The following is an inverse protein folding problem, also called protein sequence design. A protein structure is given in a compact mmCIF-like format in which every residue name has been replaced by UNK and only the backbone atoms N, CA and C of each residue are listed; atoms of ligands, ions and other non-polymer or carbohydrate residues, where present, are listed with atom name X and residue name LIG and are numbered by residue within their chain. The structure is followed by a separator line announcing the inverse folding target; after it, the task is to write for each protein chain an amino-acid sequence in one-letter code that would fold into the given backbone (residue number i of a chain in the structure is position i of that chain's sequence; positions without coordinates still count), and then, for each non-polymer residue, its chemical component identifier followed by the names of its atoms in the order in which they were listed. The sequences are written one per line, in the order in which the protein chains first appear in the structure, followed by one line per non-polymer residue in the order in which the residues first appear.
data_IF_415718810149
#
_entry.id   IF_415718810149
#
_cell.length_a   1.000
_cell.length_b   1.000
_cell.length_c   1.000
_cell.angle_alpha   90.00
_cell.angle_beta   90.00
_cell.angle_gamma   90.00
#
_symmetry.space_group_name_H-M   'P 1'
#
loop_
_entity.id
_entity.type
_entity.pdbx_description
1 polymer ?
#
# COMPACT_ATOMS: atom_id res chain seq x y z
N UNK A 1 22.93 41.08 -13.47
CA UNK A 1 23.53 39.82 -13.03
C UNK A 1 21.74 38.69 -12.18
N UNK A 2 22.15 37.61 -13.13
CA UNK A 2 20.66 37.14 -13.14
C UNK A 2 21.37 35.93 -12.15
N UNK A 3 20.58 36.35 -11.12
CA UNK A 3 20.43 35.23 -9.95
C UNK A 3 19.70 34.19 -10.26
N UNK A 4 20.16 32.88 -11.22
CA UNK A 4 19.70 31.92 -11.27
C UNK A 4 19.04 31.06 -9.41
N UNK A 5 18.22 30.98 -9.40
CA UNK A 5 17.17 30.38 -8.36
C UNK A 5 17.61 28.76 -8.64
N UNK A 6 18.27 27.88 -7.78
CA UNK A 6 18.19 26.40 -8.10
C UNK A 6 17.54 25.89 -7.21
N UNK A 7 16.80 24.81 -7.06
CA UNK A 7 15.90 24.59 -6.59
C UNK A 7 16.20 22.75 -6.37
N UNK A 8 16.70 22.02 -4.87
CA UNK A 8 16.90 20.69 -5.03
C UNK A 8 15.52 20.19 -4.15
N UNK A 9 15.13 18.97 -5.01
CA UNK A 9 13.69 18.51 -4.78
C UNK A 9 14.23 17.34 -4.62
N UNK A 10 13.65 16.21 -2.92
CA UNK A 10 13.56 14.99 -2.85
C UNK A 10 13.30 14.69 -1.57
N UNK A 11 13.37 13.33 -0.83
CA UNK A 11 12.56 13.07 0.34
C UNK A 11 13.88 11.84 0.99
N UNK A 12 13.93 12.87 1.85
CA UNK A 12 15.28 12.25 3.07
C UNK A 12 14.39 10.71 3.43
N UNK A 13 13.21 10.64 3.68
CA UNK A 13 12.51 9.81 4.09
C UNK A 13 12.59 8.22 2.67
N UNK A 14 13.31 8.41 1.81
CA UNK A 14 13.18 7.62 0.65
C UNK A 14 15.14 7.05 0.72
N UNK A 15 15.09 6.55 0.02
CA UNK A 15 16.28 6.11 -0.45
C UNK A 15 17.19 7.02 -1.17
N UNK A 16 18.16 7.49 -0.38
CA UNK A 16 19.12 8.41 -1.46
C UNK A 16 19.80 7.65 -2.77
N UNK A 17 20.45 8.50 -3.52
CA UNK A 17 20.45 8.00 -4.88
C UNK A 17 21.90 6.89 -4.59
N UNK A 18 21.64 6.10 -5.60
CA UNK A 18 22.20 4.90 -5.69
C UNK A 18 23.28 5.17 -6.60
N UNK A 19 24.97 4.70 -6.30
CA UNK A 19 25.81 5.23 -7.36
C UNK A 19 25.96 4.53 -8.60
N UNK A 20 25.18 5.13 -9.61
CA UNK A 20 25.56 4.49 -10.74
C UNK A 20 26.42 4.20 -11.83
N UNK A 21 27.62 4.50 -11.14
CA UNK A 21 28.78 4.80 -11.60
C UNK A 21 30.23 3.84 -10.92
N UNK A 22 30.05 3.34 -9.59
CA UNK A 22 30.44 2.32 -9.06
C UNK A 22 30.37 1.04 -9.90
N UNK A 23 31.07 0.79 -10.63
CA UNK A 23 31.13 -0.61 -11.69
C UNK A 23 31.36 -1.79 -10.81
N UNK A 24 29.95 -2.66 -11.36
CA UNK A 24 30.09 -4.05 -11.50
C UNK A 24 30.40 -4.82 -10.31
N UNK A 25 29.52 -5.60 -9.40
CA UNK A 25 29.07 -6.63 -8.47
C UNK A 25 29.22 -5.67 -7.10
N UNK A 26 27.57 -5.76 -7.18
CA UNK A 26 27.02 -5.06 -5.93
C UNK A 26 26.85 -6.77 -4.97
N UNK A 27 27.71 -7.02 -4.23
CA UNK A 27 28.17 -7.87 -3.41
C UNK A 27 27.37 -7.90 -2.20
N UNK A 28 25.94 -8.74 -2.37
CA UNK A 28 25.74 -8.19 -0.98
C UNK A 28 26.68 -7.81 0.44
N UNK A 29 27.49 -8.63 0.50
CA UNK A 29 28.09 -8.26 1.75
C UNK A 29 28.82 -6.87 1.39
N UNK A 30 29.29 -6.11 0.56
CA UNK A 30 29.98 -4.93 0.05
C UNK A 30 29.18 -3.50 0.06
N UNK A 31 27.73 -3.62 0.39
CA UNK A 31 27.14 -2.42 0.09
C UNK A 31 27.45 -1.72 1.60
N UNK A 32 28.21 -1.71 2.94
CA UNK A 32 28.58 -1.42 3.93
C UNK A 32 29.03 -0.07 3.70
N UNK A 33 29.64 0.55 2.50
CA UNK A 33 30.18 1.34 2.51
C UNK A 33 29.30 2.40 1.44
N UNK A 34 28.43 2.40 0.99
CA UNK A 34 27.84 3.80 0.29
C UNK A 34 26.76 4.14 0.43
N UNK A 35 25.96 4.47 2.02
CA UNK A 35 25.16 5.72 2.73
C UNK A 35 25.91 6.68 2.08
N UNK A 36 26.24 7.21 1.07
CA UNK A 36 26.05 8.66 0.19
C UNK A 36 25.32 9.70 1.37
N UNK A 37 26.02 10.43 2.03
CA UNK A 37 24.55 11.81 2.08
C UNK A 37 24.41 12.21 0.42
N UNK A 38 22.85 12.00 0.38
CA UNK A 38 22.39 12.97 -0.51
C UNK A 38 22.46 14.57 -1.32
N UNK A 39 22.74 15.03 -1.97
CA UNK A 39 22.75 15.98 -2.01
C UNK A 39 21.63 17.64 -1.29
N UNK A 40 20.52 16.81 -0.94
CA UNK A 40 19.10 17.25 -0.14
C UNK A 40 19.56 17.19 1.37
N UNK A 41 20.45 16.13 1.86
CA UNK A 41 20.76 15.94 3.17
C UNK A 41 21.71 16.92 3.35
N UNK A 42 22.91 17.02 2.46
CA UNK A 42 23.76 18.53 2.29
C UNK A 42 23.32 19.59 2.69
N UNK A 43 22.33 20.46 1.79
CA UNK A 43 21.73 21.59 1.74
C UNK A 43 21.06 21.66 3.33
N UNK A 44 20.02 20.82 3.42
CA UNK A 44 19.67 20.20 4.92
C UNK A 44 20.69 20.69 6.33
N UNK A 45 21.75 19.76 5.83
CA UNK A 45 22.89 19.96 7.30
C UNK A 45 23.35 21.99 7.30
N UNK A 46 23.06 22.39 6.12
CA UNK A 46 23.96 24.28 6.28
C UNK A 46 22.43 25.27 6.04
N UNK A 47 21.36 24.43 6.89
CA UNK A 47 20.15 25.11 7.33
C UNK A 47 19.33 25.71 6.02
N UNK A 48 19.68 25.30 4.52
CA UNK A 48 19.33 25.82 3.60
C UNK A 48 17.45 25.96 3.52
N UNK A 49 16.93 27.22 3.21
CA UNK A 49 15.53 27.06 3.45
C UNK A 49 14.47 26.45 2.60
N UNK A 50 13.97 25.89 3.76
CA UNK A 50 13.16 24.57 3.16
C UNK A 50 11.37 24.51 3.07
N UNK A 51 10.81 24.11 1.94
CA UNK A 51 9.38 24.06 2.15
C UNK A 51 8.97 22.39 1.63
N UNK A 52 7.85 22.12 2.57
CA UNK A 52 7.43 20.72 2.34
C UNK A 52 6.30 20.61 1.53
N UNK A 53 6.77 19.50 0.50
CA UNK A 53 5.30 19.38 -0.55
C UNK A 53 4.49 18.42 0.30
N UNK A 54 3.23 19.12 1.06
CA UNK A 54 2.42 18.65 2.02
C UNK A 54 1.80 17.39 1.23
N UNK A 55 1.08 17.29 -0.07
CA UNK A 55 -0.24 16.74 -1.15
C UNK A 55 0.67 15.13 -1.07
N UNK A 56 -0.11 14.70 -0.79
CA UNK A 56 -0.09 12.91 -1.47
C UNK A 56 -0.77 13.01 -2.51
N UNK A 57 -0.60 12.24 -3.87
CA UNK A 57 -1.74 12.34 -4.49
C UNK A 57 -1.06 10.82 -5.49
N UNK A 58 -0.71 10.05 -4.84
CA UNK A 58 -0.15 8.61 -5.83
C UNK A 58 -1.35 7.79 -4.98
N UNK A 59 -1.51 7.43 -3.91
CA UNK A 59 -2.39 6.42 -3.48
C UNK A 59 -4.29 7.32 -3.21
N UNK A 60 -4.96 6.27 -4.21
CA UNK A 60 -6.13 6.81 -4.17
C UNK A 60 -7.51 6.51 -2.75
N UNK A 61 -6.68 5.74 -1.95
CA UNK A 61 -7.30 5.43 -0.39
C UNK A 61 -6.18 5.77 0.86
N UNK A 62 -6.91 6.68 1.52
CA UNK A 62 -5.70 7.10 2.52
C UNK A 62 -5.28 5.88 3.29
N UNK A 63 -5.64 4.63 3.61
CA UNK A 63 -5.19 3.72 4.03
C UNK A 63 -3.66 3.57 3.55
N UNK A 64 -3.32 3.53 2.50
CA UNK A 64 -2.50 3.43 2.22
C UNK A 64 -1.21 3.73 1.96
N UNK A 65 -0.95 5.42 2.80
CA UNK A 65 -0.24 5.81 2.98
C UNK A 65 -0.26 6.14 4.36
N UNK A 66 -1.20 5.92 5.31
CA UNK A 66 -1.55 5.97 6.62
C UNK A 66 -0.54 5.51 7.45
N UNK A 67 0.24 4.28 7.31
CA UNK A 67 1.51 3.77 8.42
C UNK A 67 2.39 4.74 8.01
N UNK A 68 2.58 4.79 6.60
CA UNK A 68 4.19 5.70 6.58
C UNK A 68 3.76 6.87 6.85
N UNK A 69 2.55 7.64 6.69
CA UNK A 69 2.52 9.27 7.44
C UNK A 69 2.81 9.23 9.07
N UNK A 70 1.96 8.35 9.53
CA UNK A 70 2.70 8.46 10.82
C UNK A 70 3.51 8.31 11.22
N UNK A 71 4.38 7.22 10.57
CA UNK A 71 5.64 6.09 11.13
C UNK A 71 6.66 7.35 10.85
N UNK A 72 6.98 8.09 9.56
CA UNK A 72 8.36 8.38 8.67
C UNK A 72 8.32 10.18 8.50
N UNK A 73 6.58 10.23 8.42
CA UNK A 73 6.19 11.49 7.92
C UNK A 73 5.41 12.44 9.17
N UNK A 74 5.57 12.56 10.17
CA UNK A 74 4.99 12.51 11.31
C UNK A 74 3.58 13.02 11.51
N UNK A 75 2.89 12.69 9.99
CA UNK A 75 1.66 12.94 9.65
C UNK A 75 1.38 14.51 8.78
N UNK A 76 2.11 14.64 8.81
CA UNK A 76 2.42 15.99 8.11
C UNK A 76 1.97 16.36 6.36
N UNK A 77 1.52 14.41 6.11
CA UNK A 77 1.05 14.23 4.49
C UNK A 77 -0.39 14.65 4.72
N UNK A 78 -0.79 15.62 3.37
CA UNK A 78 -2.32 15.53 3.57
C UNK A 78 -2.55 14.97 2.87
N UNK A 79 -3.98 14.37 2.72
CA UNK A 79 -4.75 12.62 2.14
C UNK A 79 -5.83 13.61 2.57
N UNK A 80 -6.94 12.77 1.57
CA UNK A 80 -7.71 13.09 1.19
C UNK A 80 -8.82 11.32 1.58
N UNK A 81 -9.70 11.83 2.90
CA UNK A 81 -10.37 10.47 2.72
C UNK A 81 -11.27 10.22 1.50
N UNK A 82 -11.26 8.69 1.66
CA UNK A 82 -11.88 8.14 -0.45
C UNK A 82 -13.59 7.94 0.47
N UNK A 83 -14.42 7.59 -0.36
CA UNK A 83 -15.40 7.54 -0.19
C UNK A 83 -16.04 6.01 0.82
N UNK A 84 -15.48 4.88 0.00
CA UNK A 84 -14.77 3.90 0.89
C UNK A 84 -13.96 3.40 1.89
N UNK A 85 -13.85 4.56 2.69
CA UNK A 85 -12.81 5.09 3.68
C UNK A 85 -13.02 3.47 5.13
N UNK A 86 -14.17 3.08 4.89
CA UNK A 86 -14.58 2.26 6.26
C UNK A 86 -13.38 1.05 6.16
N UNK A 87 -13.10 0.76 4.86
CA UNK A 87 -12.32 -0.39 4.59
C UNK A 87 -11.02 -0.12 4.26
N UNK A 88 -10.08 -0.61 5.23
CA UNK A 88 -8.01 -0.49 4.69
C UNK A 88 -8.33 -1.46 3.36
N UNK A 89 -7.47 -0.65 2.18
CA UNK A 89 -7.17 -0.83 1.69
C UNK A 89 -5.36 -1.53 1.58
N UNK A 90 -4.79 -1.76 2.53
CA UNK A 90 -4.14 -2.76 2.86
C UNK A 90 -4.40 -3.74 3.61
N UNK A 91 -4.35 -4.59 3.27
CA UNK A 91 -4.29 -6.49 3.58
C UNK A 91 -3.67 -7.50 3.89
N UNK A 92 -3.56 -8.54 4.97
CA UNK A 92 -2.04 -9.15 4.78
C UNK A 92 -3.31 -10.81 4.80
N UNK A 93 -2.30 -11.68 4.07
CA UNK A 93 -2.71 -12.98 4.19
C UNK A 93 -1.44 -14.18 4.21
N UNK A 94 -1.95 -14.94 5.44
CA UNK A 94 -0.83 -15.45 5.80
C UNK A 94 -0.86 -17.35 5.64
N UNK A 95 -0.41 -17.32 4.36
CA UNK A 95 -0.03 -18.58 3.85
C UNK A 95 0.43 -19.58 4.91
N UNK A 96 0.24 -20.91 4.52
CA UNK A 96 0.56 -22.05 5.28
C UNK A 96 1.48 -22.73 5.04
N UNK A 97 3.11 -22.18 5.93
CA UNK A 97 4.40 -22.49 5.07
C UNK A 97 5.33 -22.07 5.88
N UNK A 98 6.74 -22.41 5.80
CA UNK A 98 7.93 -21.77 6.58
C UNK A 98 8.73 -21.01 5.61
N UNK A 99 9.82 -20.60 5.53
CA UNK A 99 10.98 -19.92 5.48
C UNK A 99 12.19 -21.24 5.56
N UNK A 100 12.44 -21.46 4.30
CA UNK A 100 13.74 -22.52 3.97
C UNK A 100 15.24 -21.52 4.64
N UNK A 101 15.36 -20.98 5.64
CA UNK A 101 16.82 -20.42 6.03
C UNK A 101 18.12 -21.08 5.97
N UNK A 102 18.26 -22.47 6.08
CA UNK A 102 18.99 -23.33 6.27
C UNK A 102 19.96 -23.60 4.81
N UNK A 103 19.08 -23.36 3.58
CA UNK A 103 19.50 -24.09 2.38
C UNK A 103 19.14 -22.54 1.42
N UNK A 104 17.99 -22.70 0.80
CA UNK A 104 17.70 -21.64 -0.24
C UNK A 104 17.27 -20.87 0.22
N UNK A 105 16.85 -20.32 1.06
CA UNK A 105 16.67 -18.54 1.48
C UNK A 105 15.21 -18.26 1.13
N UNK A 106 14.44 -19.56 0.62
CA UNK A 106 13.16 -19.01 0.14
C UNK A 106 11.67 -19.29 0.92
N UNK A 107 10.93 -18.51 0.29
CA UNK A 107 9.35 -18.93 1.14
C UNK A 107 8.74 -19.74 -0.28
N UNK A 108 8.64 -20.70 -0.14
CA UNK A 108 7.76 -21.32 -1.41
C UNK A 108 5.89 -21.01 -1.47
N UNK A 109 5.78 -21.31 -0.23
CA UNK A 109 3.79 -20.84 0.17
C UNK A 109 3.23 -19.46 -0.39
N UNK A 110 4.49 -18.66 0.33
CA UNK A 110 4.48 -17.25 0.12
C UNK A 110 4.00 -16.68 -1.80
N UNK A 111 5.34 -17.51 -2.14
CA UNK A 111 5.84 -17.18 -3.72
C UNK A 111 4.69 -17.64 -4.71
N UNK A 112 4.14 -18.76 -4.22
CA UNK A 112 2.73 -19.50 -4.93
C UNK A 112 1.52 -19.15 -4.52
N UNK A 113 1.06 -18.44 -3.22
CA UNK A 113 0.18 -17.51 -2.86
C UNK A 113 0.20 -16.12 -3.86
N UNK A 114 1.01 -15.43 -3.93
CA UNK A 114 1.70 -14.52 -4.97
C UNK A 114 1.27 -14.49 -6.67
N UNK A 115 1.89 -16.04 -6.91
CA UNK A 115 1.44 -16.01 -8.37
C UNK A 115 0.36 -16.83 -8.50
N UNK A 116 -0.54 -17.38 -7.54
CA UNK A 116 -1.66 -17.60 -7.69
C UNK A 116 -2.76 -16.62 -8.07
N UNK A 117 -2.43 -15.21 -6.80
CA UNK A 117 -3.37 -13.97 -7.05
C UNK A 117 -3.15 -12.99 -8.56
N UNK A 118 -1.86 -13.29 -9.02
CA UNK A 118 -1.80 -12.68 -10.17
C UNK A 118 -2.36 -13.27 -11.49
N UNK A 119 -2.32 -14.27 -11.59
CA UNK A 119 -3.18 -15.25 -12.34
C UNK A 119 -4.86 -15.44 -12.21
N UNK A 120 -5.32 -15.14 -10.68
CA UNK A 120 -6.76 -15.32 -10.29
C UNK A 120 -7.00 -13.42 -11.05
N UNK A 121 -6.37 -12.22 -10.92
CA UNK A 121 -6.72 -10.96 -11.03
C UNK A 121 -6.98 -10.91 -12.58
N UNK A 122 -5.68 -11.64 -13.33
CA UNK A 122 -5.59 -11.58 -14.48
C UNK A 122 -6.91 -12.18 -15.44
N UNK A 123 -7.13 -13.55 -15.00
CA UNK A 123 -8.15 -14.13 -15.49
C UNK A 123 -9.96 -13.67 -15.20
N UNK A 124 -9.88 -12.49 -14.38
CA UNK A 124 -11.27 -12.00 -13.59
C UNK A 124 -11.64 -10.87 -14.39
N UNK A 125 -12.29 -10.58 -15.26
CA UNK A 125 -12.65 -9.40 -15.60
C UNK A 125 -13.06 -8.15 -15.61
N UNK A 126 -13.28 -8.20 -14.25
CA UNK A 126 -13.23 -7.15 -13.44
C UNK A 126 -11.94 -6.42 -12.97
N UNK A 127 -11.16 -7.40 -12.33
CA UNK A 127 -9.29 -7.02 -11.77
C UNK A 127 -8.59 -6.89 -13.00
N UNK A 128 -8.31 -7.84 -13.98
CA UNK A 128 -7.58 -7.74 -15.51
C UNK A 128 -7.13 -5.92 -15.64
N UNK A 129 -8.15 -5.18 -15.36
CA UNK A 129 -7.59 -3.75 -15.67
C UNK A 129 -6.66 -3.41 -14.90
N UNK A 130 -6.30 -3.71 -13.23
CA UNK A 130 -5.60 -2.93 -12.62
C UNK A 130 -4.14 -3.43 -12.70
N UNK A 131 -3.32 -2.60 -12.84
CA UNK A 131 -2.26 -3.13 -13.00
C UNK A 131 -1.29 -3.66 -11.71
N UNK A 132 -0.75 -4.59 -11.82
CA UNK A 132 -0.06 -5.31 -10.70
C UNK A 132 1.67 -5.42 -10.42
N UNK A 133 1.89 -4.87 -9.91
CA UNK A 133 3.41 -5.18 -9.16
C UNK A 133 3.70 -6.08 -7.76
N UNK A 134 4.84 -6.67 -7.76
CA UNK A 134 5.28 -7.48 -6.64
C UNK A 134 6.68 -7.26 -6.38
N UNK A 135 6.57 -6.44 -4.91
CA UNK A 135 7.64 -6.22 -3.99
C UNK A 135 7.96 -7.04 -3.44
N UNK A 136 9.65 -7.81 -3.00
CA UNK A 136 9.80 -8.47 -2.00
C UNK A 136 10.96 -8.30 -1.55
N UNK A 137 11.46 -8.49 -0.16
CA UNK A 137 12.36 -8.16 0.40
C UNK A 137 13.95 -8.95 -0.04
N UNK A 138 14.28 -9.78 -0.79
CA UNK A 138 15.18 -10.74 -0.76
C UNK A 138 14.77 -10.52 -2.76
N UNK A 139 16.55 -10.36 -3.48
CA UNK A 139 16.54 -11.14 -4.26
C UNK A 139 16.12 -12.57 -4.82
N UNK A 140 16.30 -13.38 -3.78
CA UNK A 140 16.07 -15.02 -4.17
C UNK A 140 14.60 -14.82 -3.99
N UNK A 141 14.00 -14.40 -3.28
CA UNK A 141 12.45 -14.48 -3.43
C UNK A 141 11.63 -13.89 -4.48
N UNK A 142 12.44 -12.72 -4.74
CA UNK A 142 11.77 -12.17 -6.43
C UNK A 142 12.32 -13.33 -7.35
N UNK A 143 13.25 -13.86 -7.63
CA UNK A 143 13.62 -14.87 -8.62
C UNK A 143 13.23 -16.11 -8.82
N UNK A 144 12.64 -16.85 -7.23
CA UNK A 144 11.36 -17.74 -7.31
C UNK A 144 10.16 -17.21 -7.99
N UNK A 145 9.37 -16.17 -7.43
CA UNK A 145 8.57 -15.71 -7.92
C UNK A 145 8.26 -15.21 -9.70
N UNK A 146 9.89 -15.16 -10.02
CA UNK A 146 9.35 -15.13 -11.52
C UNK A 146 9.56 -16.23 -11.99
N UNK A 147 10.45 -16.79 -11.37
CA UNK A 147 10.91 -18.28 -12.12
C UNK A 147 9.15 -19.01 -12.23
N UNK A 148 8.53 -19.04 -10.89
CA UNK A 148 7.12 -19.44 -11.01
C UNK A 148 6.10 -18.90 -11.98
N UNK A 149 6.31 -17.79 -12.05
CA UNK A 149 5.15 -17.10 -13.01
C UNK A 149 5.37 -17.21 -14.30
N UNK A 150 6.87 -17.64 -14.81
CA UNK A 150 7.20 -18.15 -16.32
C UNK A 150 6.54 -19.19 -16.31
N UNK A 151 6.65 -20.19 -15.22
CA UNK A 151 6.34 -21.65 -15.54
C UNK A 151 4.56 -21.81 -15.74
N UNK A 152 3.80 -20.87 -14.82
CA UNK A 152 2.43 -20.39 -15.33
C UNK A 152 1.78 -19.49 -16.06
N UNK A 153 3.12 -18.96 -17.31
CA UNK A 153 2.88 -17.85 -18.52
C UNK A 153 2.85 -19.51 -19.50
N UNK A 154 3.58 -20.24 -19.06
CA UNK A 154 3.63 -21.77 -19.68
C UNK A 154 2.36 -22.30 -20.19
N UNK A 155 1.68 -22.33 -18.67
CA UNK A 155 0.25 -22.65 -18.97
C UNK A 155 -0.53 -21.91 -19.35
N UNK A 156 -0.91 -20.80 -19.48
CA UNK A 156 -1.50 -20.06 -19.80
C UNK A 156 -1.40 -18.69 -20.82
N UNK A 157 -0.87 -19.01 -21.56
CA UNK A 157 -0.22 -18.11 -22.72
C UNK A 157 -1.24 -16.68 -23.40
N UNK A 158 -2.27 -16.95 -23.03
CA UNK A 158 -3.31 -15.88 -23.38
C UNK A 158 -3.69 -14.96 -22.34
N UNK A 159 -2.79 -15.15 -21.21
CA UNK A 159 -2.87 -13.78 -19.83
C UNK A 159 -1.62 -13.79 -19.85
N UNK A 160 -0.18 -14.51 -20.73
CA UNK A 160 0.90 -13.97 -20.87
C UNK A 160 0.77 -12.59 -22.20
N UNK A 161 0.42 -12.92 -23.02
CA UNK A 161 -0.26 -12.23 -24.19
C UNK A 161 -0.75 -10.66 -24.36
N UNK A 162 -2.19 -11.14 -22.73
CA UNK A 162 -2.76 -9.57 -22.35
C UNK A 162 -1.81 -8.61 -21.37
N UNK A 163 -0.83 -9.87 -20.58
CA UNK A 163 0.21 -8.48 -19.73
C UNK A 163 1.07 -8.31 -20.77
N UNK A 164 1.90 -8.84 -21.74
CA UNK A 164 2.56 -8.20 -22.95
C UNK A 164 2.29 -7.02 -23.31
N UNK A 165 0.94 -6.58 -24.02
CA UNK A 165 0.22 -5.95 -24.30
C UNK A 165 -0.30 -4.56 -23.26
N UNK A 166 -0.48 -5.08 -22.45
CA UNK A 166 -0.54 -3.98 -21.22
C UNK A 166 0.40 -2.75 -21.23
N UNK A 167 -0.02 -1.46 -20.75
CA UNK A 167 0.58 -0.18 -21.05
C UNK A 167 1.80 -0.26 -19.77
N UNK A 168 1.59 -0.98 -18.60
CA UNK A 168 2.14 -1.48 -17.35
C UNK A 168 2.07 -3.11 -16.91
N UNK A 169 2.59 -3.77 -17.69
CA UNK A 169 3.03 -4.91 -17.47
C UNK A 169 3.53 -5.51 -15.98
N UNK A 170 3.05 -6.53 -15.31
CA UNK A 170 3.55 -6.83 -13.97
C UNK A 170 5.24 -6.88 -13.97
N UNK A 171 5.46 -6.06 -12.90
CA UNK A 171 6.76 -6.48 -12.18
C UNK A 171 6.94 -7.12 -11.18
N UNK A 172 8.13 -7.58 -10.80
CA UNK A 172 8.77 -8.41 -9.80
C UNK A 172 9.73 -7.76 -9.44
N UNK A 173 9.99 -7.25 -8.35
CA UNK A 173 10.76 -6.23 -7.72
C UNK A 173 11.30 -6.04 -6.38
N UNK A 174 12.41 -6.27 -6.08
CA UNK A 174 12.91 -6.32 -4.51
C UNK A 174 13.10 -4.32 -3.85
N UNK A 175 13.21 -4.67 -3.04
CA UNK A 175 13.06 -3.57 -1.89
C UNK A 175 14.79 -2.72 -2.49
N UNK A 176 15.10 -2.86 -3.50
CA UNK A 176 16.44 -1.88 -3.85
C UNK A 176 15.80 -1.43 -5.32
N UNK A 177 15.15 -1.99 -6.01
CA UNK A 177 15.07 -1.41 -7.10
C UNK A 177 13.30 -1.55 -7.27
N UNK A 178 12.64 -0.90 -6.47
CA UNK A 178 11.19 -0.60 -6.40
C UNK A 178 11.46 1.00 -6.59
N UNK A 179 12.09 1.73 -6.31
CA UNK A 179 11.93 2.75 -6.13
C UNK A 179 11.39 3.87 -7.20
N UNK A 180 10.19 4.76 -7.79
CA UNK A 180 10.05 5.20 -9.02
C UNK A 180 8.84 4.77 -9.24
N UNK A 181 8.80 3.45 -9.43
CA UNK A 181 8.03 2.24 -9.53
C UNK A 181 6.42 2.62 -9.02
N UNK A 182 5.49 2.45 -9.44
CA UNK A 182 3.88 2.25 -9.00
C UNK A 182 3.11 1.81 -9.52
N UNK A 183 2.10 0.74 -9.10
CA UNK A 183 0.67 -0.13 -10.09
C UNK A 183 -0.50 0.58 -8.82
N UNK A 184 -1.35 -0.15 -9.52
CA UNK A 184 -2.68 0.03 -8.83
C UNK A 184 -2.80 -0.86 -7.77
N UNK A 185 -1.88 -2.39 -8.20
CA UNK A 185 -2.29 -3.12 -6.63
C UNK A 185 -0.77 -3.44 -6.94
N UNK A 186 -0.46 -3.77 -5.34
CA UNK A 186 1.08 -4.44 -4.67
C UNK A 186 0.53 -5.31 -4.03
N UNK A 187 1.41 -6.44 -4.92
CA UNK A 187 1.66 -7.77 -3.95
C UNK A 187 2.90 -7.71 -3.01
N UNK A 188 2.81 -7.77 -1.95
CA UNK A 188 4.25 -7.70 -1.08
C UNK A 188 4.72 -9.06 -0.01
N UNK A 189 5.93 -9.63 -1.03
CA UNK A 189 5.92 -10.84 -0.47
C UNK A 189 7.38 -10.26 0.38
N UNK A 190 7.26 -10.93 2.26
CA UNK A 190 8.34 -10.98 3.20
C UNK A 190 9.15 -11.82 2.92
N UNK A 191 8.93 -12.99 2.40
CA UNK A 191 9.65 -13.88 1.72
C UNK A 191 10.41 -14.35 3.47
N UNK A 192 10.49 -13.62 4.56
CA UNK A 192 11.07 -13.84 5.99
C UNK A 192 9.88 -14.63 6.98
N UNK A 193 10.57 -15.68 7.31
CA UNK A 193 9.37 -16.31 8.72
C UNK A 193 10.06 -17.49 9.53
N UNK A 194 9.05 -18.36 10.41
CA UNK A 194 9.52 -19.33 11.44
C UNK A 194 10.12 -20.23 10.17
N UNK A 195 11.38 -21.14 10.49
CA UNK A 195 11.92 -22.29 10.10
C UNK A 195 11.02 -23.60 10.38
N UNK A 196 11.20 -24.68 9.94
CA UNK A 196 10.23 -26.13 10.01
C UNK A 196 10.43 -26.04 11.48
N UNK A 197 11.15 -25.62 12.58
CA UNK A 197 11.03 -26.25 13.59
C UNK A 197 10.31 -24.93 14.53
N UNK A 198 9.65 -24.09 13.98
CA UNK A 198 9.17 -22.43 14.59
C UNK A 198 9.56 -21.20 14.68
N UNK A 199 11.26 -21.61 14.81
CA UNK A 199 12.22 -20.55 14.95
C UNK A 199 11.86 -19.10 14.00
N UNK A 200 11.93 -18.19 14.71
CA UNK A 200 12.20 -16.35 13.85
C UNK A 200 13.70 -15.84 14.12
N UNK A 201 13.75 -16.15 12.85
CA UNK A 201 15.26 -15.43 12.64
C UNK A 201 15.12 -13.92 12.97
N UNK A 202 15.91 -12.49 13.50
CA UNK A 202 15.82 -11.07 13.93
C UNK A 202 16.53 -10.40 12.46
N UNK A 203 17.14 -11.71 11.58
CA UNK A 203 17.60 -10.80 10.53
C UNK A 203 16.70 -10.67 9.43
N UNK A 204 16.29 -9.40 9.42
CA UNK A 204 15.49 -9.72 7.56
C UNK A 204 16.19 -8.53 6.57
N UNK A 205 17.46 -9.10 6.29
CA UNK A 205 18.59 -8.75 5.27
C UNK A 205 18.73 -6.92 5.26
N UNK A 206 18.47 -6.43 4.11
CA UNK A 206 18.51 -5.21 3.98
C UNK A 206 17.66 -3.97 4.68
N UNK A 207 16.56 -4.53 5.70
CA UNK A 207 16.01 -4.21 6.47
C UNK A 207 16.40 -3.69 8.07
N UNK A 208 17.88 -4.54 7.87
CA UNK A 208 18.50 -4.47 9.63
C UNK A 208 19.77 -3.59 9.53
N UNK A 209 19.94 -2.70 8.00
CA UNK A 209 21.08 -1.79 8.13
C UNK A 209 20.78 -0.67 8.48
N UNK A 210 21.50 0.13 9.09
CA UNK A 210 21.12 1.49 9.12
C UNK A 210 20.48 2.44 8.03
N UNK A 211 18.98 3.18 8.45
CA UNK A 211 18.65 3.81 7.16
C UNK A 211 17.69 2.26 6.34
N UNK A 212 17.57 0.83 7.04
CA UNK A 212 16.69 0.05 6.38
C UNK A 212 15.34 0.53 6.24
N UNK A 213 14.93 0.81 6.99
CA UNK A 213 13.46 1.00 7.34
C UNK A 213 13.07 2.90 5.96
N UNK A 214 13.70 3.01 5.40
CA UNK A 214 13.82 3.50 4.22
C UNK A 214 13.35 2.94 3.15
N UNK A 215 14.00 1.54 2.67
CA UNK A 215 13.29 0.44 1.81
C UNK A 215 11.52 0.13 2.29
N UNK A 216 11.71 -0.24 3.64
CA UNK A 216 10.16 -0.50 3.79
C UNK A 216 9.45 0.63 3.28
N UNK A 217 9.60 1.98 4.09
CA UNK A 217 8.78 3.37 3.42
C UNK A 217 8.91 3.25 1.82
N UNK A 218 9.78 3.40 1.35
CA UNK A 218 9.58 3.11 -0.08
C UNK A 218 8.60 2.00 -0.66
N UNK A 219 8.98 1.09 -0.42
CA UNK A 219 8.00 -0.20 -0.81
C UNK A 219 6.28 -0.24 -0.31
N UNK A 220 5.96 0.18 1.01
CA UNK A 220 4.62 0.65 1.33
C UNK A 220 3.88 1.56 0.80
N UNK A 221 5.16 2.58 0.04
CA UNK A 221 4.37 3.28 -0.64
C UNK A 221 3.97 3.27 -2.18
N UNK A 222 4.15 2.42 -2.68
CA UNK A 222 4.09 1.94 -3.76
C UNK A 222 2.48 1.75 -4.45
N UNK A 223 1.30 1.28 -3.95
CA UNK A 223 0.18 1.00 -4.07
C UNK A 223 -0.33 2.63 -4.80
N UNK A 224 -1.25 2.06 -5.44
CA UNK A 224 -2.22 2.94 -6.40
C UNK A 224 -3.79 3.10 -5.22
N UNK A 225 -3.99 1.84 -5.54
CA UNK A 225 -5.85 1.32 -5.35
C UNK A 225 -5.62 0.23 -4.30
N UNK A 226 -4.94 -0.81 -4.16
CA UNK A 226 -4.75 -1.53 -3.02
C UNK A 226 -2.98 -2.28 -2.53
N UNK A 227 -3.12 -2.66 -1.54
CA UNK A 227 -1.76 -3.44 -1.18
C UNK A 227 -2.09 -4.63 -0.69
N UNK A 228 -1.62 -6.01 -1.35
CA UNK A 228 -1.81 -7.24 -0.04
C UNK A 228 -0.75 -7.96 0.14
N UNK A 229 -0.59 -7.68 1.53
CA UNK A 229 0.71 -8.74 2.22
C UNK A 229 0.71 -10.06 2.14
N UNK A 230 1.76 -10.87 1.55
CA UNK A 230 1.39 -12.06 1.57
C UNK A 230 2.87 -12.44 3.01
N UNK A 231 3.15 -12.92 3.71
CA UNK A 231 3.04 -13.31 5.05
C UNK A 231 3.17 -14.43 5.90
N UNK A 232 4.47 -15.78 5.86
CA UNK A 232 4.06 -16.24 7.00
C UNK A 232 4.69 -15.96 8.68
N UNK A 233 5.02 -15.04 8.54
CA UNK A 233 5.17 -14.19 9.28
C UNK A 233 4.76 -13.51 10.20
N UNK A 234 4.22 -13.77 11.61
CA UNK A 234 3.15 -12.84 12.35
C UNK A 234 3.96 -11.37 12.67
N UNK A 235 3.49 -10.77 12.69
CA UNK A 235 3.69 -9.26 13.74
C UNK A 235 4.42 -9.76 15.42
N UNK A 236 3.79 -10.94 15.99
CA UNK A 236 4.03 -11.26 17.28
C UNK A 236 5.41 -12.32 17.78
N UNK A 237 5.22 -12.51 16.38
CA UNK A 237 7.25 -13.33 16.43
C UNK A 237 8.06 -13.15 16.11
N UNK A 238 7.77 -11.19 15.90
CA UNK A 238 8.84 -10.20 15.47
C UNK A 238 9.56 -9.59 17.14
N UNK A 239 10.60 -10.36 17.92
CA UNK A 239 10.94 -9.62 18.97
C UNK A 239 11.88 -8.60 19.15
N UNK A 240 11.52 -7.11 19.63
CA UNK A 240 12.18 -6.16 19.06
C UNK A 240 12.77 -6.04 20.14
N UNK A 241 13.32 -6.92 21.26
CA UNK A 241 14.44 -7.08 22.13
C UNK A 241 15.55 -7.37 21.86
N UNK A 242 15.29 -8.22 20.55
CA UNK A 242 16.63 -9.35 19.95
C UNK A 242 17.21 -8.38 18.90
N UNK A 243 16.48 -7.11 18.77
CA UNK A 243 16.92 -6.19 17.62
C UNK A 243 16.80 -4.95 18.19
N UNK A 244 18.32 -4.12 17.60
CA UNK A 244 17.62 -2.51 17.68
C UNK A 244 17.58 -1.86 16.32
N UNK A 245 17.16 -2.51 15.07
CA UNK A 245 16.86 -2.20 13.81
C UNK A 245 15.43 -1.33 13.93
N UNK A 246 15.76 0.27 13.32
CA UNK A 246 14.32 0.74 13.07
C UNK A 246 13.78 0.09 11.99
N UNK A 247 14.18 -0.32 11.13
CA UNK A 247 14.09 -1.16 9.89
C UNK A 247 12.52 -2.60 10.55
N UNK A 248 13.51 -3.38 10.88
CA UNK A 248 12.37 -4.36 11.78
C UNK A 248 11.39 -4.02 12.80
N UNK A 249 11.77 -2.84 13.64
CA UNK A 249 10.57 -2.57 14.01
C UNK A 249 9.63 -1.79 13.37
N UNK A 250 9.94 -1.40 12.49
CA UNK A 250 9.14 -0.53 11.20
C UNK A 250 8.05 -1.59 10.71
N UNK A 251 8.68 -2.42 10.28
CA UNK A 251 7.59 -3.90 9.71
C UNK A 251 7.04 -4.54 10.51
N UNK A 252 7.13 -4.88 11.96
CA UNK A 252 6.19 -5.22 12.97
C UNK A 252 5.36 -3.84 12.94
N UNK A 253 5.14 -2.80 13.23
CA UNK A 253 4.51 -1.84 13.19
C UNK A 253 3.39 -2.12 12.18
N UNK A 254 4.02 -2.26 10.48
CA UNK A 254 3.72 -2.48 9.34
C UNK A 254 2.69 -3.80 9.26
N UNK A 255 3.07 -4.68 9.84
CA UNK A 255 2.08 -6.13 9.58
C UNK A 255 1.14 -6.16 10.76
N UNK A 256 0.96 -5.29 12.07
CA UNK A 256 0.13 -4.93 12.85
C UNK A 256 -1.06 -4.38 11.86
N UNK A 257 -0.80 -3.34 11.41
CA UNK A 257 -1.38 -2.30 10.62
C UNK A 257 -1.79 -2.79 9.46
N UNK A 258 -1.15 -4.31 8.93
CA UNK A 258 -2.23 -4.33 7.95
C UNK A 258 -3.65 -5.91 8.24
N UNK A 259 -3.02 -6.27 9.72
CA UNK A 259 -3.92 -7.02 10.11
C UNK A 259 -5.08 -6.16 10.70
N UNK A 260 -5.22 -5.06 11.48
CA UNK A 260 -5.53 -4.28 12.16
C UNK A 260 -6.26 -2.76 11.72
N UNK A 261 -5.81 -2.69 10.41
CA UNK A 261 -6.19 -1.70 9.90
C UNK A 261 -6.22 -0.08 10.59
N UNK A 262 -6.95 0.72 10.51
CA UNK A 262 -6.38 2.13 11.00
C UNK A 262 -6.94 2.15 12.24
N UNK A 263 -7.39 1.00 13.23
CA UNK A 263 -7.26 0.81 14.46
C UNK A 263 -6.04 0.86 15.09
N UNK A 264 -5.55 0.11 14.40
CA UNK A 264 -3.73 -0.09 14.81
C UNK A 264 -3.12 1.50 15.04
N UNK A 265 -3.30 2.33 13.93
CA UNK A 265 -3.45 3.89 13.74
C UNK A 265 -3.90 4.81 15.17
N UNK A 266 -4.91 4.56 15.78
CA UNK A 266 -5.47 5.14 16.36
C UNK A 266 -5.23 4.94 17.68
N UNK A 267 -4.43 3.51 18.11
CA UNK A 267 -3.85 3.43 19.15
C UNK A 267 -3.01 4.15 19.37
N UNK A 268 -2.32 4.79 18.81
CA UNK A 268 -1.27 5.51 18.72
C UNK A 268 -1.36 6.89 18.71
N UNK A 269 -2.65 7.22 18.03
CA UNK A 269 -2.61 9.25 18.33
C UNK A 269 -3.80 9.58 19.42
N UNK A 270 -3.28 9.48 20.64
CA UNK A 270 -3.79 9.96 21.66
C UNK A 270 -4.06 12.19 21.61
N UNK A 271 -4.26 12.37 20.45
CA UNK A 271 -4.06 13.51 20.62
C UNK A 271 -5.73 13.67 19.90
N UNK A 272 -6.37 14.19 21.61
CA UNK A 272 -7.71 14.89 21.75
C UNK A 272 -7.80 15.95 20.25
N UNK A 273 -8.80 15.00 19.51
CA UNK A 273 -9.90 16.19 18.71
C UNK A 273 -10.70 16.86 19.83
N UNK A 274 -10.24 18.14 19.93
CA UNK A 274 -10.31 19.28 20.19
C UNK A 274 -11.68 19.16 19.34
N UNK A 275 -12.71 19.54 19.96
CA UNK A 275 -14.15 20.04 19.34
C UNK A 275 -14.82 19.58 17.88
N UNK A 276 -15.30 18.53 18.48
CA UNK A 276 -16.53 18.02 17.37
C UNK A 276 -17.49 19.63 17.59
N UNK A 277 -17.91 20.48 16.56
CA UNK A 277 -18.41 21.60 16.57
C UNK A 277 -19.58 21.22 16.87
N UNK A 278 -20.68 21.73 17.94
CA UNK A 278 -21.99 21.48 18.60
C UNK A 278 -22.77 21.42 17.06
N UNK A 279 -22.39 22.59 16.19
CA UNK A 279 -23.50 22.31 15.09
C UNK A 279 -23.22 21.20 13.86
N UNK A 280 -22.01 20.43 13.60
CA UNK A 280 -21.69 19.23 13.12
C UNK A 280 -22.71 18.28 13.98
N UNK A 281 -22.39 18.05 15.05
CA UNK A 281 -23.15 17.09 16.14
C UNK A 281 -24.69 16.98 15.72
N UNK A 282 -25.13 18.18 15.98
CA UNK A 282 -26.59 18.37 15.83
C UNK A 282 -27.44 18.10 14.43
N UNK A 283 -26.60 18.34 12.91
CA UNK A 283 -26.94 18.40 11.95
C UNK A 283 -26.80 16.18 11.43
N UNK A 284 -25.67 15.90 12.21
CA UNK A 284 -25.68 14.18 12.22
C UNK A 284 -26.60 13.72 12.99
N UNK A 285 -26.93 14.34 14.16
CA UNK A 285 -28.29 13.98 14.71
C UNK A 285 -29.58 13.86 14.52
N UNK A 286 -29.74 14.74 13.57
CA UNK A 286 -31.02 14.97 12.66
C UNK A 286 -30.91 14.15 11.36
N UNK A 287 -29.90 13.72 10.57
CA UNK A 287 -30.14 12.99 9.93
C UNK A 287 -29.83 11.58 10.28
N UNK A 288 -29.67 11.57 12.01
CA UNK A 288 -29.99 10.03 12.29
C UNK A 288 -31.53 10.06 12.55
N UNK A 289 -32.11 11.03 13.09
CA UNK A 289 -33.47 10.72 13.26
C UNK A 289 -34.21 10.43 12.06
N UNK A 290 -33.58 10.93 11.07
CA UNK A 290 -34.21 10.38 9.35
C UNK A 290 -34.09 9.48 9.16
N UNK A 291 -33.59 8.28 10.05
CA UNK A 291 -33.38 6.81 9.73
C UNK A 291 -31.39 6.30 8.77
N UNK A 292 -30.80 7.20 8.82
CA UNK A 292 -29.58 6.89 7.93
C UNK A 292 -28.35 6.98 8.88
N UNK A 293 -27.39 5.74 8.74
CA UNK A 293 -26.20 5.81 9.38
C UNK A 293 -25.06 7.23 9.18
N UNK A 294 -24.36 7.57 10.35
CA UNK A 294 -23.85 8.73 9.84
C UNK A 294 -22.37 8.72 10.78
N UNK A 295 -21.25 8.72 10.11
CA UNK A 295 -20.09 9.56 10.68
C UNK A 295 -19.90 10.84 10.64
N UNK A 296 -18.72 11.28 11.51
CA UNK A 296 -18.54 12.63 11.69
C UNK A 296 -16.78 12.96 11.68
N UNK A 297 -16.20 13.56 11.16
CA UNK A 297 -15.04 13.84 10.72
C UNK A 297 -13.83 12.97 10.35
N UNK A 298 -14.59 12.59 9.11
CA UNK A 298 -14.00 11.59 8.29
C UNK A 298 -12.73 12.13 7.54
N UNK A 299 -11.61 11.47 7.91
CA UNK A 299 -10.36 11.50 7.29
C UNK A 299 -9.09 11.58 8.57
N UNK A 300 -8.06 11.34 8.26
CA UNK A 300 -6.69 10.86 9.28
C UNK A 300 -5.77 12.36 9.10
N UNK A 301 -5.72 13.51 7.86
CA UNK A 301 -5.07 14.42 7.88
C UNK A 301 -6.28 15.98 7.95
N UNK A 302 -5.44 16.73 7.67
CA UNK A 302 -6.17 18.11 8.10
C UNK A 302 -7.40 18.21 7.28
N UNK A 303 -7.65 17.41 6.13
CA UNK A 303 -8.46 17.46 4.82
C UNK A 303 -9.48 16.63 5.90
N UNK A 304 -10.90 17.00 6.26
CA UNK A 304 -11.79 16.19 6.53
C UNK A 304 -13.04 16.24 5.71
N UNK A 305 -13.95 15.28 5.70
CA UNK A 305 -15.46 15.32 5.43
C UNK A 305 -15.74 15.54 6.77
N UNK A 306 -16.98 16.65 6.89
CA UNK A 306 -17.55 16.69 8.11
C UNK A 306 -18.34 16.27 8.57
N UNK A 307 -19.59 15.43 7.67
CA UNK A 307 -20.36 14.22 7.87
C UNK A 307 -20.49 13.29 6.76
N UNK A 308 -20.40 12.00 7.04
CA UNK A 308 -20.58 11.40 5.86
C UNK A 308 -21.66 10.38 6.42
N UNK A 309 -22.70 10.38 5.31
CA UNK A 309 -23.68 9.38 4.87
C UNK A 309 -23.65 8.35 4.79
N UNK A 310 -24.07 7.04 5.42
CA UNK A 310 -23.43 5.74 4.83
C UNK A 310 -24.35 5.52 4.22
N UNK A 311 -24.20 4.40 2.87
CA UNK A 311 -25.13 4.20 1.62
C UNK A 311 -25.73 2.85 2.62
N UNK A 312 -27.26 2.80 3.08
CA UNK A 312 -27.88 2.35 3.15
C UNK A 312 -27.73 0.45 2.46
N UNK A 313 -28.05 0.60 1.81
CA UNK A 313 -27.53 -0.46 0.53
C UNK A 313 -26.50 -1.22 0.30
N UNK A 314 -25.14 -0.77 0.85
CA UNK A 314 -23.59 -0.57 1.04
C UNK A 314 -23.08 -0.65 2.35
N UNK A 315 -23.27 -0.53 4.22
CA UNK A 315 -22.59 -0.25 4.98
C UNK A 315 -21.20 -0.12 4.94
N UNK A 316 -20.14 -0.51 3.75
CA UNK A 316 -18.85 -0.35 3.44
C UNK A 316 -18.09 0.81 3.13
N UNK A 317 -19.54 2.03 2.22
CA UNK A 317 -19.26 2.96 1.70
C UNK A 317 -20.06 4.46 2.07
N UNK A 318 -19.44 5.26 2.07
CA UNK A 318 -20.22 6.35 1.74
C UNK A 318 -21.26 6.64 0.80
N UNK A 319 -21.91 7.27 0.62
CA UNK A 319 -23.38 7.61 -0.29
C UNK A 319 -23.24 9.11 -0.23
N UNK A 320 -23.26 10.00 0.48
CA UNK A 320 -22.93 11.39 0.37
C UNK A 320 -21.90 11.87 1.64
N UNK A 321 -20.83 13.07 1.35
CA UNK A 321 -20.15 13.58 2.18
C UNK A 321 -20.94 15.12 1.90
N UNK A 322 -21.04 15.73 3.80
CA UNK A 322 -21.72 16.67 3.89
C UNK A 322 -20.28 17.98 4.16
N UNK A 323 -19.54 18.89 3.81
CA UNK A 323 -18.64 19.85 3.98
C UNK A 323 -19.48 21.07 4.58
N UNK A 324 -19.18 21.61 5.44
CA UNK A 324 -19.27 22.75 6.63
C UNK A 324 -18.89 23.61 6.39
N UNK A 325 -18.95 25.12 7.11
CA UNK A 325 -17.69 26.20 6.87
C UNK A 325 -17.55 26.58 8.11
N UNK A 326 -17.37 25.59 8.97
CA UNK A 326 -16.14 24.76 10.72
C UNK A 326 -15.24 25.14 10.84
N UNK A 327 -14.49 24.98 11.83
CA UNK A 327 -13.39 24.30 11.85
C UNK A 327 -12.57 23.92 10.96
N UNK A 328 -12.53 23.02 10.34
CA UNK A 328 -12.04 22.33 9.10
C UNK A 328 -12.06 22.95 8.27
N UNK A 329 -12.78 23.62 7.44
CA UNK A 329 -12.42 24.92 6.72
C UNK A 329 -11.66 25.70 6.40
N UNK A 330 -11.29 26.66 7.97
CA UNK A 330 -10.24 27.43 8.74
C UNK A 330 -9.03 27.06 8.38
N UNK A 331 -8.89 25.98 7.94
CA UNK A 331 -7.66 25.16 8.15
C UNK A 331 -6.49 25.12 6.67
N UNK A 332 -8.28 25.56 5.95
CA UNK A 332 -7.46 24.93 4.26
C UNK A 332 -6.87 26.75 3.81
N UNK A 333 -6.10 26.88 3.35
CA UNK A 333 -5.05 28.15 2.88
C UNK A 333 -5.82 29.55 2.74
N UNK A 334 -6.43 28.77 1.72
CA UNK A 334 -7.07 30.15 0.57
C UNK A 334 -8.82 29.60 -0.08
N UNK A 335 -9.33 30.36 -0.37
CA UNK A 335 -10.84 30.68 -0.70
C UNK A 335 -10.80 29.26 -1.74
N UNK A 336 -9.71 29.49 -2.93
CA UNK A 336 -9.91 28.44 -3.69
C UNK A 336 -9.52 27.46 -3.03
N UNK A 337 -9.25 26.66 -2.18
CA UNK A 337 -8.63 25.52 -2.10
C UNK A 337 -10.06 25.10 -1.12
N UNK A 338 -10.62 25.43 -0.85
CA UNK A 338 -11.78 25.34 -0.11
C UNK A 338 -13.01 25.37 -1.30
N UNK A 339 -12.88 25.95 -2.11
CA UNK A 339 -14.07 26.09 -2.51
C UNK A 339 -14.00 25.60 -4.20
N UNK A 340 -13.06 25.26 -4.69
CA UNK A 340 -13.01 24.32 -6.22
C UNK A 340 -11.62 23.16 -5.79
N UNK A 341 -10.46 23.57 -4.90
CA UNK A 341 -9.63 21.97 -4.75
C UNK A 341 -10.52 21.06 -4.42
N UNK A 342 -10.97 21.38 -3.15
CA UNK A 342 -11.23 20.06 -1.99
C UNK A 342 -12.06 19.51 -2.56
N UNK A 343 -13.68 20.21 -3.24
CA UNK A 343 -15.15 19.27 -3.69
C UNK A 343 -14.42 18.70 -5.03
N UNK A 344 -13.36 19.16 -5.91
CA UNK A 344 -13.04 18.60 -6.70
C UNK A 344 -11.94 17.40 -6.87
N UNK A 345 -11.04 17.37 -5.90
CA UNK A 345 -10.39 16.25 -5.05
C UNK A 345 -11.45 15.17 -4.71
N UNK A 346 -12.41 15.67 -3.62
CA UNK A 346 -13.05 14.65 -3.12
C UNK A 346 -14.17 13.71 -4.45
N UNK A 347 -14.70 14.29 -4.94
CA UNK A 347 -15.60 13.96 -6.08
C UNK A 347 -14.75 12.94 -7.22
N UNK A 348 -12.99 13.50 -7.41
CA UNK A 348 -12.38 12.53 -8.27
C UNK A 348 -12.11 10.85 -7.41
N UNK A 349 -12.25 11.09 -5.74
CA UNK A 349 -12.14 10.48 -5.26
C UNK A 349 -13.86 9.44 -5.16
N UNK A 350 -14.68 9.79 -5.57
CA UNK A 350 -16.02 8.57 -5.75
C UNK A 350 -17.00 9.40 -4.30
N UNK A 351 -16.42 10.51 -4.12
CA UNK A 351 -17.79 11.45 -3.60
C UNK A 351 -18.89 12.11 -3.47
N UNK A 352 -19.97 11.80 -3.28
CA UNK A 352 -20.95 12.41 -3.58
C UNK A 352 -20.57 13.74 -2.54
N UNK A 353 -20.65 15.02 -2.77
CA UNK A 353 -20.09 16.33 -2.03
C UNK A 353 -21.35 17.20 -1.83
N UNK A 354 -21.77 17.52 -0.87
CA UNK A 354 -23.71 18.73 -0.60
C UNK A 354 -22.51 19.64 0.24
N UNK A 355 -22.73 20.73 -0.11
CA UNK A 355 -22.19 22.06 0.92
C UNK A 355 -23.06 22.54 2.05
N UNK A 356 -23.42 22.60 3.01
CA UNK A 356 -24.36 22.82 3.86
C UNK A 356 -23.01 24.56 4.81
N UNK A 357 -23.82 25.56 4.84
CA UNK A 357 -23.49 26.60 5.44
C UNK A 357 -24.45 26.56 6.58
N UNK A 358 -23.92 26.74 7.64
CA UNK A 358 -23.88 26.77 9.39
C UNK A 358 -25.13 27.68 9.56
N UNK A 359 -24.70 29.13 8.83
CA UNK A 359 -25.79 29.79 8.96
C UNK A 359 -27.54 30.04 8.51
N UNK A 360 -27.56 28.65 7.24
CA UNK A 360 -28.22 28.27 6.37
C UNK A 360 -29.34 27.17 7.91
N UNK A 361 -28.68 26.49 8.72
CA UNK A 361 -28.76 25.39 9.58
C UNK A 361 -29.91 26.40 10.84
N UNK A 362 -28.97 27.58 10.88
CA UNK A 362 -29.60 28.32 12.03
C UNK A 362 -31.06 28.68 11.60
N UNK A 363 -31.28 29.43 10.60
CA UNK A 363 -32.15 30.29 9.68
C UNK A 363 -33.14 29.34 9.86
N UNK A 364 -32.82 27.66 8.68
CA UNK A 364 -34.42 26.98 7.98
C UNK A 364 -33.63 25.83 8.62
N UNK A 365 -33.70 24.46 9.39
CA UNK A 365 -33.42 23.58 9.97
C UNK A 365 -33.74 22.47 8.53
N UNK A 366 -35.35 23.39 8.83
CA UNK A 366 -36.21 22.01 7.84
C UNK A 366 -36.10 22.00 6.35
N UNK A 367 -35.63 23.48 5.55
CA UNK A 367 -35.28 23.38 4.32
C UNK A 367 -33.74 23.06 3.92
N UNK A 368 -32.71 22.94 4.98
CA UNK A 368 -31.49 22.44 5.07
C UNK A 368 -31.73 20.59 4.74
N UNK A 369 -32.42 20.02 5.87
CA UNK A 369 -32.54 18.73 6.29
C UNK A 369 -33.31 18.29 4.52
N UNK A 370 -34.58 18.90 4.12
CA UNK A 370 -35.10 18.78 2.49
C UNK A 370 -34.05 18.65 1.22
N UNK A 371 -33.13 19.58 1.64
CA UNK A 371 -31.88 19.72 0.83
C UNK A 371 -31.41 18.73 0.79
N UNK A 372 -31.11 18.40 2.06
CA UNK A 372 -29.71 16.89 2.52
C UNK A 372 -30.32 15.36 1.66
N UNK A 373 -31.86 15.48 2.44
CA UNK A 373 -32.47 14.39 1.84
C UNK A 373 -32.49 13.95 0.36
N UNK A 374 -33.10 15.52 -0.59
CA UNK A 374 -32.95 15.52 -1.98
C UNK A 374 -31.97 15.14 -2.60
N UNK A 375 -30.37 15.41 -2.19
CA UNK A 375 -29.23 15.04 -2.05
C UNK A 375 -29.76 13.80 -2.38
N UNK A 376 -29.36 12.78 -1.08
CA UNK A 376 -29.19 11.52 -0.92
C UNK A 376 -30.13 10.55 -1.99
N UNK A 377 -31.72 11.04 -2.33
CA UNK A 377 -32.48 10.87 -3.14
C UNK A 377 -31.68 10.74 -4.62
N UNK A 378 -31.00 11.52 -4.49
CA UNK A 378 -30.05 11.83 -6.44
C UNK A 378 -28.76 11.42 -6.50
N UNK A 379 -28.40 10.86 -5.53
CA UNK A 379 -26.86 10.67 -5.10
C UNK A 379 -26.76 9.06 -6.23
N UNK A 380 -25.87 9.49 -7.38
CA UNK A 380 -25.70 8.31 -7.88
C UNK A 380 -25.28 6.95 -7.10
N UNK A 381 -25.58 5.49 -6.82
CA UNK A 381 -24.55 4.98 -6.26
C UNK A 381 -23.77 3.65 -6.70
N UNK A 382 -22.82 3.69 -6.19
CA UNK A 382 -21.66 2.78 -6.59
C UNK A 382 -22.02 1.34 -6.81
N UNK A 383 -21.29 1.15 -8.11
CA UNK A 383 -21.38 -0.52 -8.15
C UNK A 383 -20.56 -1.07 -7.03
N UNK A 384 -21.54 -1.57 -6.32
CA UNK A 384 -20.77 -2.45 -5.06
C UNK A 384 -19.34 -3.71 -5.71
N UNK A 385 -18.47 -2.62 -5.10
CA UNK A 385 -16.86 -3.74 -5.35
C UNK A 385 -16.89 -4.67 -4.74
N UNK A 386 -17.11 -6.01 -5.28
CA UNK A 386 -16.71 -7.28 -4.72
C UNK A 386 -15.73 -7.03 -4.33
N UNK A 387 -15.64 -7.41 -2.74
CA UNK A 387 -14.18 -7.72 -2.24
C UNK A 387 -13.98 -9.32 -1.88
N UNK A 388 -13.24 -9.61 -2.63
CA UNK A 388 -13.27 -11.30 -2.55
C UNK A 388 -12.94 -11.29 -1.37
N UNK A 389 -13.86 -12.20 -0.73
CA UNK A 389 -13.77 -12.92 0.61
C UNK A 389 -13.31 -13.81 -0.42
N UNK A 390 -12.41 -14.46 -0.45
CA UNK A 390 -11.27 -15.05 -0.32
C UNK A 390 -11.46 -15.90 0.46
N UNK A 391 -12.18 -17.39 1.13
CA UNK A 391 -11.36 -18.04 2.06
C UNK A 391 -9.87 -18.44 2.09
N UNK A 392 -9.18 -18.25 2.71
CA UNK A 392 -7.70 -18.40 2.50
C UNK A 392 -7.53 -19.97 1.83
N UNK A 393 -7.03 -19.78 0.66
CA UNK A 393 -6.77 -21.04 -0.02
C UNK A 393 -5.94 -21.78 1.05
N UNK A 394 -5.84 -22.56 1.51
CA UNK A 394 -5.09 -23.69 2.67
C UNK A 394 -3.67 -24.30 1.76
N UNK A 395 -2.80 -23.61 1.57
CA UNK A 395 -1.60 -24.02 0.59
C UNK A 395 -0.81 -25.08 2.12
N UNK A 396 -1.15 -26.20 1.47
CA UNK A 396 0.04 -27.09 2.22
C UNK A 396 1.18 -27.11 1.41
N UNK A 397 2.39 -27.21 2.25
CA UNK A 397 3.85 -27.64 1.83
C UNK A 397 3.61 -28.83 1.08
N UNK A 398 3.06 -29.60 1.49
CA UNK A 398 3.34 -31.49 1.67
C UNK A 398 2.48 -31.66 -0.32
N UNK A 399 1.96 -30.61 -0.87
CA UNK A 399 1.03 -30.81 -1.96
C UNK A 399 2.65 -29.95 -2.86
N UNK A 400 3.31 -29.48 -2.65
CA UNK A 400 4.47 -28.79 -3.29
C UNK A 400 5.35 -29.90 -3.32
N UNK A 401 6.02 -30.78 -2.26
CA UNK A 401 6.52 -31.57 -2.08
C UNK A 401 6.44 -33.06 -2.81
N UNK A 402 4.96 -33.43 -2.78
CA UNK A 402 4.30 -34.18 -3.80
C UNK A 402 4.68 -33.82 -5.49
N UNK A 403 4.57 -32.58 -5.77
CA UNK A 403 5.04 -32.55 -7.30
C UNK A 403 6.28 -32.12 -7.70
N UNK A 404 7.01 -31.63 -7.38
CA UNK A 404 8.85 -32.13 -6.91
C UNK A 404 9.16 -33.04 -6.93
N UNK A 405 8.60 -34.26 -6.20
CA UNK A 405 8.86 -35.62 -6.26
C UNK A 405 8.75 -36.42 -7.74
N UNK A 406 7.52 -35.97 -7.79
CA UNK A 406 6.29 -36.25 -9.34
C UNK A 406 7.34 -36.11 -10.22
N UNK A 407 7.80 -34.39 -10.82
CA UNK A 407 8.71 -34.18 -11.70
C UNK A 407 9.91 -34.88 -11.50
N UNK A 408 10.64 -34.78 -10.36
CA UNK A 408 12.13 -35.60 -10.38
C UNK A 408 11.89 -36.97 -10.59
N UNK A 409 10.53 -37.76 -10.38
CA UNK A 409 10.57 -38.96 -11.21
C UNK A 409 10.16 -39.04 -12.54
N UNK A 410 9.78 -38.24 -12.90
CA UNK A 410 9.38 -38.39 -14.30
C UNK A 410 10.68 -37.84 -15.21
N UNK A 411 11.62 -37.06 -14.86
CA UNK A 411 12.64 -36.49 -15.51
C UNK A 411 14.12 -37.51 -15.49
N UNK A 412 14.20 -38.39 -14.95
CA UNK A 412 14.94 -39.42 -14.36
C UNK A 412 14.05 -41.02 -15.20
N UNK A 413 13.23 -40.75 -15.91
CA UNK A 413 12.43 -41.68 -16.66
C UNK A 413 12.80 -41.33 -18.03
N UNK A 414 13.41 -40.56 -18.19
CA UNK A 414 13.89 -40.62 -20.25
C UNK A 414 15.31 -41.10 -20.08
N UNK A 415 15.63 -41.71 -21.08
CA UNK A 415 16.99 -41.88 -21.50
C UNK A 415 17.46 -40.56 -22.31
N UNK A 416 18.53 -39.91 -21.80
CA UNK A 416 19.70 -39.30 -22.52
C UNK A 416 19.47 -39.66 -23.75
N UNK A 417 19.74 -39.25 -24.66
CA UNK A 417 20.43 -39.16 -26.24
C UNK A 417 21.37 -38.15 -25.91
N UNK A 418 23.03 -38.59 -26.10
CA UNK A 418 23.70 -37.62 -25.93
C UNK A 418 23.83 -37.38 -27.65
N UNK A 419 24.12 -36.59 -28.09
CA UNK A 419 24.47 -36.33 -29.08
C UNK A 419 25.85 -35.32 -29.45
N UNK A 420 27.16 -35.89 -29.61
CA UNK A 420 28.16 -35.04 -29.34
C UNK A 420 27.75 -33.86 -30.90
N UNK A 421 27.93 -32.97 -30.68
CA UNK A 421 28.36 -32.14 -31.78
C UNK A 421 29.86 -31.64 -31.90
N UNK A 422 30.54 -32.01 -32.81
CA UNK A 422 31.93 -31.74 -32.94
C UNK A 422 31.50 -30.24 -33.75
N UNK A 423 31.98 -29.32 -32.96
CA UNK A 423 32.86 -28.31 -33.18
C UNK A 423 34.28 -27.98 -33.65
N UNK A 424 34.22 -27.88 -35.31
CA UNK A 424 35.39 -27.91 -36.03
C UNK A 424 35.73 -25.95 -36.23
N UNK A 425 37.05 -25.80 -35.03
CA UNK A 425 37.23 -24.10 -35.77
C UNK A 425 38.42 -24.41 -37.59
N UNK A 426 38.25 -23.10 -37.99
CA UNK A 426 39.29 -22.67 -38.13
C UNK A 426 39.45 -20.99 -37.33
#
# INVERSE_FOLDING_TARGET
SDVYKRQIVGDPKQLPPTNFFSSNRIDEENSEKEDLESLLDDCLAISMPQQYLKWHYRSRHESLIAYSNMKYYDNKLLTFPSHNDLISKVSIIHPEGHYDKGRTKQNKAEARAVVDEIIRRMSDEKLRNDSIGVVTFSSVQQNLIDDMLCEEWANHPELEELDRKSPEPVFIKNLENVQGDERDVILFSVGYGPDEKGQVSMNFGPLNRDGGWRRLNVAISRARKAMIVYSVLRPEQIDLSRTRSEGVAGLKGFLEFAERGKLAVTAHSTTKSTSDSTVTECIAKAIKELGYGVKCNIGSSEFKVDIGIIDPDNEKEYLLGILLDGENTLHSSTAQDRFILQPSVLNGLGWNILRVWTLDWFDDKDRVLGNIKAAIDSAPKHEAETVPTSKPAVYSTSQFEREEASALTSAFAQPYVLSLIHISEP
#
